data_IF_755927819251
#
_entry.id   IF_755927819251
#
_cell.length_a   1.000
_cell.length_b   1.000
_cell.length_c   1.000
_cell.angle_alpha   90.00
_cell.angle_beta   90.00
_cell.angle_gamma   90.00
#
_symmetry.space_group_name_H-M   'P 1'
#
loop_
_entity.id
_entity.type
_entity.pdbx_description
1 polymer ?
#
# COMPACT_ATOMS: atom_id res chain seq x y z
N UNK A 1 35.81 27.68 -23.36
CA UNK A 1 35.16 26.75 -22.35
C UNK A 1 33.65 26.37 -22.55
N UNK A 2 34.01 25.39 -23.42
CA UNK A 2 32.06 25.09 -23.87
C UNK A 2 31.45 24.08 -22.50
N UNK A 3 30.59 24.61 -21.72
CA UNK A 3 29.99 24.13 -20.52
C UNK A 3 28.75 23.24 -21.38
N UNK A 4 29.10 21.71 -21.33
CA UNK A 4 27.97 21.06 -21.56
C UNK A 4 26.76 21.67 -21.09
N UNK A 5 25.47 21.60 -21.47
CA UNK A 5 24.45 21.83 -21.49
C UNK A 5 23.53 20.79 -20.83
N UNK A 6 23.16 19.73 -19.65
CA UNK A 6 23.08 18.62 -19.91
C UNK A 6 21.22 19.06 -19.73
N UNK A 7 20.57 18.52 -20.77
CA UNK A 7 18.85 18.32 -21.08
C UNK A 7 18.30 17.62 -19.78
N UNK A 8 17.40 19.26 -19.55
CA UNK A 8 16.85 18.46 -18.51
C UNK A 8 16.36 16.91 -18.27
N UNK A 9 16.62 16.32 -17.39
CA UNK A 9 15.64 15.17 -17.18
C UNK A 9 14.36 15.28 -16.35
N UNK A 10 13.01 14.75 -17.29
CA UNK A 10 12.57 14.41 -16.64
C UNK A 10 11.73 13.10 -16.15
N UNK A 11 11.39 12.85 -15.40
CA UNK A 11 10.43 11.51 -14.59
C UNK A 11 9.23 11.61 -14.68
N UNK A 12 8.50 10.31 -14.68
CA UNK A 12 6.99 10.17 -14.52
C UNK A 12 6.93 9.62 -13.30
N UNK A 13 6.23 10.46 -12.19
CA UNK A 13 5.58 9.79 -11.21
C UNK A 13 4.53 9.47 -11.21
N UNK A 14 4.43 8.06 -10.57
CA UNK A 14 2.73 7.94 -10.40
C UNK A 14 2.23 8.37 -9.57
N UNK A 15 0.90 9.06 -9.52
CA UNK A 15 0.00 9.35 -8.99
C UNK A 15 0.19 9.41 -7.07
N UNK A 16 0.35 7.89 -6.73
CA UNK A 16 0.09 7.36 -5.36
C UNK A 16 1.48 7.90 -5.05
N UNK A 17 2.44 7.72 -5.78
CA UNK A 17 3.67 8.11 -5.08
C UNK A 17 4.10 9.58 -4.92
N UNK A 18 3.17 10.37 -6.06
CA UNK A 18 3.53 12.09 -5.29
C UNK A 18 2.24 12.25 -4.59
N UNK A 19 1.17 11.32 -3.78
CA UNK A 19 0.34 11.86 -2.76
C UNK A 19 1.02 11.55 -2.08
N UNK A 20 1.78 10.39 -1.67
CA UNK A 20 2.50 9.80 -0.47
C UNK A 20 3.42 10.70 -0.42
N UNK A 21 4.53 11.22 -1.24
CA UNK A 21 5.81 12.22 -0.63
C UNK A 21 4.48 13.68 -0.41
N UNK A 22 3.54 13.94 -0.62
CA UNK A 22 2.79 14.76 0.14
C UNK A 22 2.04 14.16 1.52
N UNK A 23 2.21 13.57 2.14
CA UNK A 23 1.52 12.73 3.35
C UNK A 23 0.16 12.72 3.49
N UNK A 24 -0.11 12.72 2.25
CA UNK A 24 -1.91 12.07 1.61
C UNK A 24 -2.23 10.49 1.67
N UNK A 25 -1.29 10.18 0.57
CA UNK A 25 -1.39 8.47 0.46
C UNK A 25 -0.47 7.77 0.97
N UNK A 26 -1.08 6.82 1.94
CA UNK A 26 0.22 5.83 2.83
C UNK A 26 0.04 4.59 1.88
N UNK A 27 1.21 3.83 2.19
CA UNK A 27 0.95 2.23 1.66
C UNK A 27 1.43 1.81 2.38
N UNK A 28 0.76 0.62 3.09
CA UNK A 28 0.98 -0.07 4.40
C UNK A 28 1.24 -1.42 3.48
N UNK A 29 1.93 -2.12 3.81
CA UNK A 29 2.39 -3.98 3.48
C UNK A 29 2.15 -4.39 4.86
N UNK A 30 1.88 -5.80 4.55
CA UNK A 30 1.50 -6.97 5.47
C UNK A 30 2.27 -8.35 5.11
N UNK A 31 3.02 -8.55 5.50
CA UNK A 31 4.13 -9.33 5.35
C UNK A 31 3.80 -10.80 6.30
N UNK A 32 4.44 -12.08 6.38
CA UNK A 32 4.12 -13.08 6.91
C UNK A 32 2.83 -13.45 7.66
N UNK A 33 1.90 -13.39 6.42
CA UNK A 33 0.33 -13.69 6.98
C UNK A 33 0.42 -15.63 6.43
N UNK A 34 0.52 -16.10 7.55
CA UNK A 34 0.87 -17.73 8.12
C UNK A 34 -0.60 -17.86 8.83
N UNK A 35 -1.11 -19.32 8.08
CA UNK A 35 -2.44 -19.49 8.67
C UNK A 35 -2.19 -20.86 8.96
N UNK A 36 -2.85 -21.33 10.46
CA UNK A 36 -2.39 -22.62 10.97
C UNK A 36 -3.13 -23.13 10.17
N UNK A 37 -2.92 -24.86 10.26
CA UNK A 37 -4.37 -25.30 9.47
C UNK A 37 -5.08 -25.33 10.49
N UNK A 38 -6.89 -25.04 9.58
CA UNK A 38 -8.13 -24.50 10.47
C UNK A 38 -8.02 -23.40 10.82
N UNK A 39 -7.33 -22.26 10.83
CA UNK A 39 -7.38 -21.16 11.19
C UNK A 39 -6.92 -20.13 9.67
N UNK A 40 -7.55 -18.56 10.24
CA UNK A 40 -7.76 -17.42 8.97
C UNK A 40 -6.19 -16.76 9.60
N UNK A 41 -5.80 -16.19 8.87
CA UNK A 41 -4.44 -15.05 9.11
C UNK A 41 -5.06 -13.84 8.52
N UNK A 42 -4.66 -12.46 9.54
CA UNK A 42 -5.42 -11.45 9.54
C UNK A 42 -4.38 -9.81 9.02
N UNK A 43 -4.70 -9.68 8.39
CA UNK A 43 -4.28 -8.23 8.27
C UNK A 43 -5.01 -6.86 8.45
N UNK A 44 -5.02 -5.97 9.17
CA UNK A 44 -5.75 -4.50 9.15
C UNK A 44 -4.82 -3.51 9.11
N UNK A 45 -5.58 -2.28 8.02
CA UNK A 45 -5.46 -1.09 8.22
C UNK A 45 -6.61 -0.36 8.96
N UNK A 46 -5.48 0.39 10.07
CA UNK A 46 -6.60 1.10 11.06
C UNK A 46 -5.63 2.96 11.22
N UNK A 47 -6.64 3.26 11.21
CA UNK A 47 -5.93 5.00 11.67
C UNK A 47 -5.38 4.95 13.07
N UNK A 48 -4.32 5.42 13.93
CA UNK A 48 -3.98 5.45 14.76
C UNK A 48 -5.03 5.98 15.63
N UNK A 49 -5.47 5.71 16.81
CA UNK A 49 -6.37 6.02 18.33
C UNK A 49 -5.76 7.56 18.47
N UNK A 50 -7.20 8.55 18.13
CA UNK A 50 -6.84 9.89 18.25
C UNK A 50 -6.38 11.10 16.97
N UNK A 51 -6.13 10.51 16.17
CA UNK A 51 -5.69 10.56 14.76
C UNK A 51 -6.66 12.11 14.43
N UNK A 52 -8.04 11.88 14.34
CA UNK A 52 -9.22 13.00 14.37
C UNK A 52 -8.91 12.99 12.64
N UNK A 53 -8.20 12.45 11.93
CA UNK A 53 -8.76 11.87 10.41
C UNK A 53 -9.52 10.44 9.91
N UNK A 54 -10.21 10.51 8.85
CA UNK A 54 -11.00 9.82 7.71
C UNK A 54 -10.02 8.34 7.42
N UNK A 55 -10.30 7.37 7.59
CA UNK A 55 -9.09 6.40 6.64
C UNK A 55 -10.26 6.28 5.19
N UNK A 56 -9.23 5.88 4.24
CA UNK A 56 -9.85 5.88 2.61
C UNK A 56 -9.19 5.06 2.68
N UNK A 57 -9.72 3.91 1.82
CA UNK A 57 -8.84 2.93 0.84
C UNK A 57 -8.86 3.30 -0.61
N UNK A 58 -7.97 3.49 -1.15
CA UNK A 58 -7.92 3.30 -2.89
C UNK A 58 -7.94 1.88 -3.56
N UNK A 59 -6.80 1.31 -3.03
CA UNK A 59 -6.36 0.20 -3.78
C UNK A 59 -5.83 -1.45 -2.29
N UNK A 60 -6.18 -2.16 -2.63
CA UNK A 60 -5.65 -3.28 -2.17
C UNK A 60 -5.50 -4.17 -3.12
N UNK A 61 -4.00 -5.06 -3.06
CA UNK A 61 -3.63 -5.85 -3.56
C UNK A 61 -3.39 -6.88 -2.97
N UNK A 62 -3.70 -8.56 -3.20
CA UNK A 62 -3.47 -9.39 -2.78
C UNK A 62 -2.73 -10.82 -3.68
N UNK A 63 -1.86 -10.93 -2.92
CA UNK A 63 -1.15 -11.78 -4.16
C UNK A 63 -0.81 -13.41 -3.53
N UNK A 64 -0.87 -14.64 -4.23
CA UNK A 64 -0.98 -15.79 -3.92
C UNK A 64 0.29 -16.70 -4.13
N UNK A 65 1.52 -15.91 -3.43
CA UNK A 65 3.13 -16.56 -3.29
C UNK A 65 3.15 -17.93 -3.48
N UNK A 66 2.53 -18.69 -2.49
CA UNK A 66 2.29 -20.16 -2.65
C UNK A 66 1.83 -20.91 -3.25
N UNK A 67 0.86 -20.74 -4.28
CA UNK A 67 0.21 -21.48 -5.31
C UNK A 67 -0.54 -22.37 -4.65
N UNK A 68 -1.44 -22.22 -3.61
CA UNK A 68 -2.41 -22.97 -2.92
C UNK A 68 -3.53 -22.19 -2.49
N UNK A 69 -4.70 -22.70 -2.89
CA UNK A 69 -5.70 -21.83 -3.05
C UNK A 69 -6.23 -21.46 -1.40
N UNK A 70 -6.86 -20.24 -1.66
CA UNK A 70 -7.36 -19.69 -0.52
C UNK A 70 -8.41 -19.21 -0.53
N UNK A 71 -9.29 -18.52 0.52
CA UNK A 71 -10.71 -17.58 0.09
C UNK A 71 -9.53 -16.27 0.89
N UNK A 72 -9.88 -15.41 0.14
CA UNK A 72 -9.77 -13.97 0.69
C UNK A 72 -11.28 -13.31 1.11
N UNK A 73 -11.15 -12.34 2.35
CA UNK A 73 -12.04 -11.42 2.55
C UNK A 73 -11.78 -10.21 3.52
N UNK A 74 -12.65 -8.97 2.85
CA UNK A 74 -12.31 -7.72 2.99
C UNK A 74 -13.45 -7.15 3.92
N UNK A 75 -13.24 -6.34 4.59
CA UNK A 75 -14.32 -5.93 5.98
C UNK A 75 -13.68 -4.26 5.93
N UNK A 76 -14.63 -3.51 5.77
CA UNK A 76 -14.61 -2.17 5.88
C UNK A 76 -15.56 -1.83 6.92
N UNK A 77 -15.49 -0.94 8.30
CA UNK A 77 -16.44 -0.34 9.32
C UNK A 77 -16.50 0.67 8.63
N UNK A 78 -17.98 0.94 8.63
CA UNK A 78 -18.37 2.10 8.52
C UNK A 78 -18.31 3.41 9.75
#
# INVERSE_FOLDING_TARGET
>A
MSGSFLPPEFAILPVALYKSLQGKYFVGYADNLTASPGKNAWAGLFNPVGSGVILYVNVITVTNVMGIPFAGEFWFNA
#
